data_IF_973578569912
#
_entry.id   IF_973578569912
#
_cell.length_a   1.000
_cell.length_b   1.000
_cell.length_c   1.000
_cell.angle_alpha   90.00
_cell.angle_beta   90.00
_cell.angle_gamma   90.00
#
_symmetry.space_group_name_H-M   'P 1'
#
loop_
_entity.id
_entity.type
_entity.pdbx_description
1 polymer ?
#
# COMPACT_ATOMS: atom_id res chain seq x y z
N UNK A 1 5.39 4.69 30.48
CA UNK A 1 5.28 3.93 29.12
C UNK A 1 6.09 5.54 27.89
N UNK A 2 7.01 5.41 27.75
CA UNK A 2 7.50 6.53 27.20
C UNK A 2 6.77 6.73 25.69
N UNK A 3 5.73 8.09 25.12
CA UNK A 3 4.96 7.63 23.98
C UNK A 3 6.36 8.15 22.76
N UNK A 4 5.96 6.92 21.82
CA UNK A 4 6.53 7.26 20.52
C UNK A 4 6.22 8.66 19.74
N UNK A 5 6.89 8.99 19.91
CA UNK A 5 7.02 10.70 19.24
C UNK A 5 6.97 10.12 17.64
N UNK A 6 6.45 11.13 16.64
CA UNK A 6 6.39 10.56 15.29
C UNK A 6 8.03 11.54 15.11
N UNK A 7 8.61 10.71 13.98
CA UNK A 7 9.86 10.31 13.93
C UNK A 7 10.35 12.11 13.10
N UNK A 8 11.50 12.78 13.31
CA UNK A 8 11.82 14.13 12.45
C UNK A 8 11.80 13.35 10.93
N UNK A 9 11.18 14.45 10.01
CA UNK A 9 11.69 13.60 8.54
C UNK A 9 13.21 13.69 8.63
N UNK A 10 14.00 12.27 7.72
CA UNK A 10 15.38 12.30 8.08
C UNK A 10 15.38 11.97 6.16
N UNK A 11 16.88 12.34 6.18
CA UNK A 11 17.45 11.97 4.49
C UNK A 11 18.04 10.49 5.00
N UNK A 12 17.23 9.14 3.95
CA UNK A 12 17.74 7.68 4.64
C UNK A 12 18.68 7.77 3.71
N UNK A 13 19.85 6.96 3.91
CA UNK A 13 20.46 6.58 2.50
C UNK A 13 20.98 5.05 2.45
N UNK A 14 19.85 4.54 2.53
CA UNK A 14 19.81 3.12 2.46
C UNK A 14 18.08 2.68 1.88
N UNK A 15 17.87 1.68 1.67
CA UNK A 15 16.85 0.98 1.41
C UNK A 15 16.31 0.46 2.57
N UNK A 16 17.18 -0.18 3.41
CA UNK A 16 16.57 -0.44 4.52
C UNK A 16 16.04 0.25 5.22
N UNK A 17 15.14 0.15 6.15
CA UNK A 17 14.02 1.07 7.13
C UNK A 17 13.54 0.47 8.60
N UNK A 18 13.86 0.31 9.15
CA UNK A 18 14.17 -0.32 10.69
C UNK A 18 13.01 0.89 11.68
N UNK A 19 11.82 0.11 12.24
CA UNK A 19 11.14 1.21 12.76
C UNK A 19 10.95 0.22 14.04
N UNK A 20 10.63 1.44 15.43
CA UNK A 20 10.54 -0.14 16.56
C UNK A 20 9.16 -0.67 16.96
N UNK A 21 8.07 -0.07 16.36
CA UNK A 21 6.83 -0.57 16.26
C UNK A 21 6.24 -0.82 14.87
N UNK A 22 4.65 -1.12 14.89
CA UNK A 22 4.04 -1.21 13.84
C UNK A 22 3.04 0.25 13.69
N UNK A 23 3.22 0.88 15.19
CA UNK A 23 2.52 2.72 14.92
C UNK A 23 3.36 3.26 15.70
N UNK A 24 3.05 4.99 15.06
CA UNK A 24 3.39 5.70 16.20
C UNK A 24 2.41 6.45 16.82
N UNK A 25 2.97 7.70 17.47
CA UNK A 25 1.85 8.13 18.51
C UNK A 25 1.12 7.40 19.39
N UNK A 26 -0.09 7.63 19.56
CA UNK A 26 -1.60 6.98 20.49
C UNK A 26 -2.06 6.23 19.93
N UNK A 27 -2.86 6.51 18.30
CA UNK A 27 -3.61 5.60 17.87
C UNK A 27 -3.40 4.89 16.99
N UNK A 28 -3.72 3.80 17.06
CA UNK A 28 -3.34 2.73 16.32
C UNK A 28 -3.66 3.14 14.79
N UNK A 29 -2.72 2.69 13.66
CA UNK A 29 -2.86 2.63 12.33
C UNK A 29 -3.35 1.32 12.02
N UNK A 30 -4.47 0.76 10.99
CA UNK A 30 -4.72 -0.24 10.49
C UNK A 30 -5.28 -1.11 11.31
N UNK A 31 -5.65 -2.42 11.61
CA UNK A 31 -5.73 -3.63 12.11
C UNK A 31 -4.95 -4.11 12.72
N UNK A 32 -4.36 -4.33 13.98
CA UNK A 32 -2.98 -4.72 14.84
C UNK A 32 -3.19 -5.87 14.42
N UNK A 33 -4.27 -6.85 14.29
CA UNK A 33 -4.23 -8.36 14.24
C UNK A 33 -4.22 -8.88 12.31
N UNK A 34 -3.56 -7.52 11.73
CA UNK A 34 -3.51 -7.95 9.94
C UNK A 34 -2.09 -8.61 10.56
N UNK A 35 -2.18 -9.85 9.36
CA UNK A 35 -0.77 -10.28 8.94
C UNK A 35 -0.36 -9.41 8.37
N UNK A 36 1.16 -8.83 8.09
CA UNK A 36 1.72 -8.45 6.82
C UNK A 36 1.60 -7.00 6.50
N UNK A 37 0.91 -5.96 7.50
CA UNK A 37 0.84 -4.70 7.71
C UNK A 37 2.35 -4.39 7.53
N UNK A 38 1.94 -2.90 6.50
CA UNK A 38 3.19 -2.03 6.72
C UNK A 38 3.36 -0.67 7.54
N UNK A 39 4.07 -0.82 7.97
CA UNK A 39 4.91 -0.01 9.87
C UNK A 39 4.25 1.68 9.16
N UNK A 40 3.70 2.06 10.21
CA UNK A 40 2.69 3.03 9.96
C UNK A 40 3.87 4.79 9.51
N UNK A 41 4.91 4.43 9.91
CA UNK A 41 6.34 5.13 10.62
C UNK A 41 6.49 5.14 8.96
N UNK A 42 6.97 3.82 8.16
CA UNK A 42 7.19 4.17 6.69
C UNK A 42 5.94 5.06 5.30
N UNK A 43 4.73 4.67 5.60
CA UNK A 43 3.87 5.49 4.94
C UNK A 43 4.10 6.94 5.64
N UNK A 44 4.02 7.44 6.85
CA UNK A 44 4.37 8.60 7.32
C UNK A 44 5.70 9.34 6.09
N UNK A 45 6.40 8.77 6.54
CA UNK A 45 7.97 9.25 5.73
C UNK A 45 7.60 9.26 4.21
N UNK A 46 7.21 8.65 3.73
CA UNK A 46 6.71 8.68 2.56
C UNK A 46 5.63 9.46 1.86
N UNK A 47 4.73 9.92 2.59
CA UNK A 47 3.62 10.74 2.87
C UNK A 47 4.33 12.13 3.05
N UNK A 48 4.72 12.41 3.83
CA UNK A 48 5.68 13.58 4.24
C UNK A 48 6.60 13.93 3.50
N UNK A 49 7.18 13.32 2.20
CA UNK A 49 8.19 13.85 1.43
C UNK A 49 7.59 14.09 -0.21
N UNK A 50 6.48 13.12 -0.48
CA UNK A 50 6.15 13.17 -1.71
C UNK A 50 4.80 13.84 -2.46
N UNK A 51 3.95 14.59 -1.16
CA UNK A 51 2.73 14.76 -0.78
C UNK A 51 2.31 16.12 -0.29
N UNK A 52 1.33 16.78 -0.46
CA UNK A 52 0.93 17.82 0.00
C UNK A 52 -0.61 17.79 1.39
N UNK A 53 -1.02 18.03 1.96
CA UNK A 53 -2.38 18.18 2.25
C UNK A 53 -3.08 18.37 0.70
N UNK A 54 -4.15 18.31 0.95
CA UNK A 54 -5.26 17.81 -0.04
C UNK A 54 -5.07 16.90 -1.24
N UNK A 55 -3.77 16.45 -1.09
CA UNK A 55 -3.37 15.54 -2.28
C UNK A 55 -4.03 14.14 -2.10
N UNK A 56 -4.55 13.32 -3.12
CA UNK A 56 -5.46 11.91 -2.95
C UNK A 56 -4.04 11.13 -3.35
N UNK A 57 -4.44 10.13 -2.42
CA UNK A 57 -3.44 8.99 -1.67
C UNK A 57 -4.58 7.37 -2.03
N UNK A 58 -3.49 7.23 -3.12
CA UNK A 58 -4.46 5.68 -3.47
C UNK A 58 -3.37 4.38 -2.82
N UNK A 59 -3.72 3.56 -2.26
CA UNK A 59 -3.61 2.25 -1.95
C UNK A 59 -4.59 0.94 -2.68
N UNK A 60 -4.01 0.50 -3.71
CA UNK A 60 -4.89 -0.16 -4.11
C UNK A 60 -4.79 -1.98 -3.86
N UNK A 61 -4.05 -2.14 -2.69
CA UNK A 61 -3.90 -3.58 -1.52
C UNK A 61 -3.60 -3.24 -0.27
N UNK A 62 -4.88 -2.19 0.14
CA UNK A 62 -5.16 -1.50 1.58
C UNK A 62 -4.39 -2.39 2.72
N UNK A 63 -5.01 -3.57 2.64
CA UNK A 63 -5.33 -4.76 3.89
C UNK A 63 -5.77 -3.86 4.65
N UNK A 64 -5.01 -4.16 6.37
CA UNK A 64 -5.51 -3.43 7.67
C UNK A 64 -6.14 -1.98 7.59
N UNK A 65 -5.75 -0.80 6.69
CA UNK A 65 -6.22 0.30 6.14
C UNK A 65 -5.03 1.27 6.99
N UNK A 66 -3.70 0.97 7.12
CA UNK A 66 -2.53 1.72 7.74
C UNK A 66 -2.29 2.76 6.83
N UNK A 67 -2.71 2.98 5.35
CA UNK A 67 -1.94 4.00 4.30
C UNK A 67 -3.56 5.03 4.91
N UNK A 68 -4.20 4.64 4.53
CA UNK A 68 -5.88 5.41 4.90
C UNK A 68 -5.52 6.28 6.21
N UNK A 69 -5.39 5.68 7.20
CA UNK A 69 -4.96 6.58 8.57
C UNK A 69 -4.01 7.06 8.63
N UNK A 70 -2.35 6.68 8.01
CA UNK A 70 -1.88 8.01 8.45
C UNK A 70 -1.70 8.54 6.93
N UNK A 71 -2.81 8.74 5.89
CA UNK A 71 -3.19 9.64 4.69
C UNK A 71 -4.30 10.82 5.31
N UNK A 72 -5.11 10.45 6.23
CA UNK A 72 -6.49 11.27 7.24
C UNK A 72 -5.43 12.02 7.92
N UNK A 73 -4.82 11.53 8.39
CA UNK A 73 -4.28 11.95 9.78
C UNK A 73 -3.08 13.44 9.45
N UNK A 74 -2.67 12.63 8.17
CA UNK A 74 -1.68 14.20 7.49
C UNK A 74 -2.91 14.80 6.61
N UNK A 75 -3.59 14.80 6.50
CA UNK A 75 -4.80 16.06 5.94
C UNK A 75 -4.99 15.47 4.15
N UNK A 76 -4.68 14.01 3.51
CA UNK A 76 -4.46 14.03 2.57
C UNK A 76 -5.65 12.96 2.16
N UNK A 77 -6.27 12.62 1.12
CA UNK A 77 -7.72 12.30 0.99
C UNK A 77 -7.06 10.83 0.37
N UNK A 78 -7.60 9.97 1.39
CA UNK A 78 -7.05 8.69 1.12
C UNK A 78 -7.97 7.62 0.40
N UNK A 79 -7.93 7.15 -0.28
CA UNK A 79 -8.93 5.89 -1.11
C UNK A 79 -8.10 4.31 -1.02
N UNK A 80 -8.57 3.75 -0.13
CA UNK A 80 -7.82 2.50 -0.26
C UNK A 80 -8.99 1.34 -0.71
N UNK A 81 -8.04 0.58 -1.56
CA UNK A 81 -9.09 -0.69 -2.26
C UNK A 81 -8.39 -2.15 -1.69
N UNK A 82 -9.36 -3.06 -1.39
CA UNK A 82 -8.63 -4.16 -1.28
C UNK A 82 -9.79 -5.02 -2.26
N UNK A 83 -9.30 -6.53 -2.28
CA UNK A 83 -10.02 -7.72 -2.56
C UNK A 83 -11.31 -7.95 -1.65
N UNK A 84 -10.80 -8.05 -0.46
CA UNK A 84 -11.72 -8.45 0.71
C UNK A 84 -11.32 -6.99 1.38
N UNK A 85 -11.55 -6.02 1.74
CA UNK A 85 -11.99 -4.98 2.86
C UNK A 85 -11.84 -5.88 3.99
N UNK A 86 -11.76 -5.47 4.84
CA UNK A 86 -11.60 -5.40 6.37
C UNK A 86 -12.17 -4.04 7.11
N UNK A 87 -12.88 -3.62 6.45
CA UNK A 87 -12.95 -1.75 6.86
C UNK A 87 -14.31 -1.21 5.95
N UNK A 88 -15.27 -0.64 5.89
CA UNK A 88 -16.29 0.09 5.64
C UNK A 88 -15.55 1.05 4.51
N UNK A 89 -14.19 1.82 4.95
CA UNK A 89 -13.77 2.58 4.03
C UNK A 89 -12.83 2.24 3.21
N UNK A 90 -12.46 1.21 2.99
CA UNK A 90 -11.88 0.43 2.07
C UNK A 90 -12.80 -0.15 1.33
N UNK A 91 -12.09 -0.18 -0.18
CA UNK A 91 -13.25 -0.32 -1.58
C UNK A 91 -12.93 -1.62 -2.01
N UNK A 92 -14.08 -2.72 -2.15
CA UNK A 92 -13.76 -3.89 -2.54
C UNK A 92 -13.56 -3.45 -3.92
N UNK A 93 -12.28 -3.91 -4.46
CA UNK A 93 -11.50 -3.81 -6.07
C UNK A 93 -10.08 -4.81 -5.88
N UNK A 94 -10.11 -5.00 -7.87
CA UNK A 94 -8.92 -5.53 -7.48
C UNK A 94 -7.94 -4.94 -8.23
N UNK A 95 -6.58 -4.94 -7.37
CA UNK A 95 -5.78 -3.99 -8.07
C UNK A 95 -5.00 -3.75 -9.40
N UNK A 96 -5.73 -4.53 -10.29
CA UNK A 96 -5.52 -4.43 -11.74
C UNK A 96 -6.46 -3.70 -12.60
N UNK A 97 -7.02 -3.71 -11.44
CA UNK A 97 -8.66 -2.47 -12.35
C UNK A 97 -9.59 -1.51 -11.56
N UNK A 98 -9.21 -0.58 -11.02
CA UNK A 98 -9.22 0.31 -9.81
C UNK A 98 -10.96 1.03 -10.73
N UNK A 99 -11.60 1.23 -9.62
CA UNK A 99 -13.27 2.25 -10.53
C UNK A 99 -12.32 3.68 -10.13
N UNK A 100 -11.45 4.05 -10.64
CA UNK A 100 -10.94 5.42 -10.69
C UNK A 100 -10.66 5.84 -11.88
N UNK A 101 -11.11 7.77 -12.08
CA UNK A 101 -10.72 7.84 -13.59
C UNK A 101 -8.91 8.07 -14.05
N UNK A 102 -8.80 7.87 -14.88
CA UNK A 102 -7.42 8.94 -15.12
C UNK A 102 -6.72 9.75 -14.52
N UNK A 103 -5.06 9.64 -14.40
CA UNK A 103 -4.83 11.12 -13.80
C UNK A 103 -5.26 11.80 -12.62
N UNK A 104 -6.11 10.96 -11.75
CA UNK A 104 -6.92 11.26 -10.61
C UNK A 104 -6.35 11.45 -9.33
N UNK A 105 -4.70 10.42 -8.68
CA UNK A 105 -4.27 10.59 -7.94
C UNK A 105 -3.00 11.04 -8.17
N UNK A 106 -3.01 11.85 -6.84
CA UNK A 106 -1.52 12.51 -7.09
C UNK A 106 -0.16 11.43 -6.31
N UNK A 107 -0.68 10.54 -6.29
CA UNK A 107 0.22 9.62 -4.90
C UNK A 107 -0.04 8.17 -5.14
N UNK A 108 0.50 6.78 -5.17
CA UNK A 108 0.19 5.57 -4.51
C UNK A 108 0.90 4.98 -3.85
N UNK A 109 0.46 3.93 -3.23
CA UNK A 109 1.39 3.62 -2.55
C UNK A 109 1.16 2.18 -2.43
N UNK A 110 2.01 1.02 -2.83
CA UNK A 110 1.26 -0.24 -3.01
C UNK A 110 2.64 -1.01 -1.64
N UNK A 111 2.15 -2.12 -1.15
CA UNK A 111 3.46 -2.63 -0.47
C UNK A 111 2.38 -4.17 -1.09
N UNK A 112 2.79 -5.03 -2.14
CA UNK A 112 1.91 -5.79 -2.63
C UNK A 112 2.22 -7.69 -1.82
N UNK A 113 0.73 -8.45 -1.85
CA UNK A 113 2.03 -9.69 -1.10
C UNK A 113 2.53 -10.49 -2.01
N UNK A 114 3.84 -10.63 -1.40
CA UNK A 114 4.68 -11.71 -1.15
C UNK A 114 4.62 -12.80 -1.88
N UNK A 115 4.04 -13.25 -3.11
CA UNK A 115 4.29 -14.83 -3.38
C UNK A 115 3.10 -15.11 -2.46
N UNK A 116 3.23 -16.54 -2.07
CA UNK A 116 3.01 -17.85 -1.82
C UNK A 116 3.47 -17.83 -0.21
N UNK A 117 3.94 -16.72 0.18
CA UNK A 117 4.46 -16.68 1.45
C UNK A 117 4.13 -16.11 2.91
N UNK A 118 2.65 -15.98 2.64
CA UNK A 118 1.54 -15.42 3.30
C UNK A 118 0.22 -15.33 2.54
N UNK A 119 -0.86 -16.30 3.35
CA UNK A 119 -2.01 -16.45 2.55
C UNK A 119 -2.89 -15.48 3.21
N UNK A 120 -3.10 -14.52 2.42
CA UNK A 120 -3.56 -12.99 2.25
C UNK A 120 -5.11 -12.79 1.92
N UNK A 121 -5.23 -13.34 1.05
CA UNK A 121 -6.64 -14.19 0.90
C UNK A 121 -7.39 -15.25 0.43
N UNK A 122 -8.51 -15.58 0.64
CA UNK A 122 -9.06 -17.29 -0.09
C UNK A 122 -9.77 -16.63 -1.94
N UNK A 123 -9.67 -15.28 -1.99
CA UNK A 123 -9.88 -14.91 -3.58
C UNK A 123 -9.42 -15.55 -4.63
N UNK A 124 -9.17 -16.19 -5.42
CA UNK A 124 -9.07 -16.84 -6.76
C UNK A 124 -8.61 -15.56 -7.01
N UNK A 125 -8.79 -14.58 -6.89
CA UNK A 125 -7.83 -13.91 -7.89
C UNK A 125 -6.73 -12.72 -7.07
N UNK A 126 -6.65 -13.41 -5.88
CA UNK A 126 -5.53 -12.73 -4.80
C UNK A 126 -4.09 -12.36 -5.69
N UNK A 127 -3.44 -12.02 -6.18
CA UNK A 127 -2.11 -12.02 -6.38
C UNK A 127 -1.19 -12.53 -5.61
N UNK A 128 -1.10 -13.01 -4.03
CA UNK A 128 -0.90 -13.77 -3.31
C UNK A 128 -0.44 -15.10 -3.57
N UNK A 129 -1.49 -15.45 -4.30
CA UNK A 129 -1.47 -17.48 -4.43
C UNK A 129 -0.73 -17.36 -5.76
N UNK A 130 -0.55 -16.71 -6.33
CA UNK A 130 0.81 -16.38 -7.81
C UNK A 130 2.05 -16.82 -7.04
N UNK A 131 2.56 -18.15 -7.41
CA UNK A 131 4.11 -18.51 -7.04
C UNK A 131 5.26 -17.44 -8.47
N UNK A 132 6.04 -16.84 -7.13
CA UNK A 132 6.97 -15.81 -7.97
C UNK A 132 8.12 -16.52 -8.52
N UNK A 133 8.71 -17.28 -8.19
CA UNK A 133 9.35 -18.66 -8.15
C UNK A 133 9.34 -18.63 -9.71
N UNK A 134 11.17 -18.85 -10.29
CA UNK A 134 11.41 -18.36 -11.55
C UNK A 134 10.49 -20.08 -12.67
N UNK A 135 10.14 -19.67 -13.35
CA UNK A 135 9.65 -20.41 -14.01
C UNK A 135 10.24 -21.33 -15.04
N UNK A 136 10.23 -22.82 -15.58
CA UNK A 136 10.97 -23.62 -15.57
C UNK A 136 10.54 -22.98 -17.26
N UNK A 137 11.93 -23.38 -18.36
CA UNK A 137 11.89 -22.53 -19.75
C UNK A 137 11.77 -21.43 -19.89
N UNK A 138 11.79 -20.54 -19.13
CA UNK A 138 11.27 -19.41 -19.54
C UNK A 138 10.19 -18.35 -19.69
N UNK A 139 9.01 -19.70 -19.65
CA UNK A 139 7.72 -18.55 -19.61
C UNK A 139 7.18 -17.41 -18.88
N UNK A 140 6.59 -16.92 -19.44
CA UNK A 140 6.42 -15.42 -18.36
C UNK A 140 5.70 -15.90 -16.82
N UNK A 141 6.54 -15.58 -15.33
CA UNK A 141 6.00 -15.71 -14.59
C UNK A 141 4.60 -14.92 -14.20
N UNK A 142 3.38 -15.27 -13.57
CA UNK A 142 2.01 -15.53 -13.42
C UNK A 142 1.59 -14.10 -12.49
N UNK A 143 3.08 -14.29 -11.45
CA UNK A 143 2.90 -13.06 -10.46
C UNK A 143 3.29 -11.87 -10.89
N UNK A 144 4.72 -11.93 -11.92
CA UNK A 144 5.23 -10.68 -12.44
C UNK A 144 4.35 -10.60 -13.19
N UNK A 145 3.41 -10.91 -14.05
CA UNK A 145 2.62 -10.79 -15.23
C UNK A 145 1.54 -9.90 -14.49
N UNK A 146 0.95 -10.49 -13.02
CA UNK A 146 -0.36 -9.81 -12.53
C UNK A 146 0.57 -8.43 -11.83
N UNK A 147 1.43 -8.54 -11.65
CA UNK A 147 2.14 -7.52 -10.93
C UNK A 147 2.63 -5.68 -12.05
N UNK A 148 2.59 -6.24 -13.40
CA UNK A 148 2.77 -5.20 -14.45
C UNK A 148 1.84 -5.08 -15.44
N UNK A 149 -0.12 -5.70 -14.38
CA UNK A 149 -0.93 -5.20 -14.63
C UNK A 149 -1.49 -4.11 -13.55
N UNK A 150 -1.02 -4.79 -12.27
CA UNK A 150 -1.35 -3.81 -11.16
C UNK A 150 -0.17 -2.03 -11.48
N UNK A 151 1.00 -2.11 -12.26
CA UNK A 151 1.79 -1.22 -12.47
C UNK A 151 1.11 -0.04 -13.37
N UNK A 152 0.66 -0.63 -14.38
CA UNK A 152 0.02 -0.12 -15.57
C UNK A 152 -1.28 0.42 -15.04
N UNK A 153 -1.79 -0.31 -14.51
CA UNK A 153 -2.84 0.63 -14.09
C UNK A 153 -2.71 1.73 -12.67
N UNK A 154 -2.11 2.02 -12.13
CA UNK A 154 -1.43 2.49 -11.39
C UNK A 154 -0.79 3.82 -11.94
N UNK A 155 -0.21 3.50 -13.11
CA UNK A 155 0.22 4.53 -14.05
C UNK A 155 -1.04 5.60 -14.99
N UNK A 156 -2.12 4.82 -15.01
CA UNK A 156 -3.07 5.33 -15.50
C UNK A 156 -3.87 6.47 -14.52
N UNK A 157 -4.15 5.71 -13.61
CA UNK A 157 -4.73 6.70 -12.66
C UNK A 157 -3.66 7.87 -11.61
N UNK A 158 -2.19 8.00 -12.01
CA UNK A 158 -1.63 8.92 -11.06
C UNK A 158 -1.49 9.88 -12.89
N UNK A 159 -1.14 10.96 -11.94
CA UNK A 159 -1.31 12.37 -12.61
C UNK A 159 0.10 12.46 -12.98
N UNK A 160 0.56 13.35 -14.23
CA UNK A 160 1.42 13.35 -14.90
C UNK A 160 2.24 14.60 -14.09
N UNK A 161 2.99 14.82 -13.27
CA UNK A 161 3.48 15.57 -12.60
C UNK A 161 4.79 16.31 -13.62
N UNK A 162 4.68 17.02 -14.40
CA UNK A 162 5.98 17.38 -15.47
C UNK A 162 6.56 18.24 -13.97
#
# INVERSE_FOLDING_TARGET
MTMQRKPPLALLSTTLWEYPSQDYGREPHGDKDYVGATPAWIIWQLLQRYTREGDTVVDPMCGSGTTVDVAAELKRRARGFDLAPSRPDIQPADARRLPLPDASADFAFVDPPYSTHVEYSDDPRCIGKLDASPSAGGAPNAYYTAMAQVIAELHRILKNRR
#
